data_IF_941609778986
#
_entry.id   IF_941609778986
#
_cell.length_a   1.000
_cell.length_b   1.000
_cell.length_c   1.000
_cell.angle_alpha   90.00
_cell.angle_beta   90.00
_cell.angle_gamma   90.00
#
_symmetry.space_group_name_H-M   'P 1'
#
loop_
_entity.id
_entity.type
_entity.pdbx_description
1 polymer ?
#
# COMPACT_ATOMS: atom_id res chain seq x y z
N UNK A 1 36.13 23.37 60.49
CA UNK A 1 35.97 23.93 58.88
C UNK A 1 35.94 22.84 58.19
N UNK A 2 36.23 21.67 57.79
CA UNK A 2 36.53 20.72 57.09
C UNK A 2 34.99 20.23 56.36
N UNK A 3 33.82 19.64 57.25
CA UNK A 3 32.95 19.01 56.45
C UNK A 3 31.99 19.66 55.57
N UNK A 4 31.94 21.03 55.77
CA UNK A 4 30.81 21.89 54.70
C UNK A 4 31.07 21.70 53.43
N UNK A 5 32.52 21.87 53.25
CA UNK A 5 32.73 22.07 52.10
C UNK A 5 33.20 20.30 51.20
N UNK A 6 33.67 19.29 51.58
CA UNK A 6 33.80 17.93 51.33
C UNK A 6 32.30 17.52 51.32
N UNK A 7 31.45 17.76 52.44
CA UNK A 7 30.15 16.72 51.97
C UNK A 7 29.04 17.89 50.73
N UNK A 8 29.71 19.35 50.67
CA UNK A 8 28.51 19.42 49.51
C UNK A 8 28.78 18.65 48.39
N UNK A 9 30.40 18.65 47.94
CA UNK A 9 30.66 17.98 46.93
C UNK A 9 30.64 16.92 46.39
N UNK A 10 30.27 15.82 47.66
CA UNK A 10 29.73 14.37 47.54
C UNK A 10 28.41 14.29 47.45
N UNK A 11 27.14 15.13 47.95
CA UNK A 11 26.00 15.58 47.46
C UNK A 11 25.66 15.94 45.84
N UNK A 12 26.44 16.76 45.32
CA UNK A 12 26.67 17.23 43.94
C UNK A 12 27.08 16.04 43.73
N UNK A 13 27.84 15.15 43.82
CA UNK A 13 28.60 13.76 43.14
C UNK A 13 27.43 12.93 42.43
N UNK A 14 26.88 12.39 43.75
CA UNK A 14 25.58 12.05 43.66
C UNK A 14 24.63 12.09 43.17
N UNK A 15 23.81 13.45 43.31
CA UNK A 15 23.02 14.44 42.04
C UNK A 15 23.32 14.01 40.82
N UNK A 16 24.66 14.36 40.15
CA UNK A 16 25.20 14.27 38.83
C UNK A 16 24.81 12.58 38.68
N UNK A 17 25.79 11.48 39.34
CA UNK A 17 25.63 10.49 39.05
C UNK A 17 24.51 9.83 38.94
N UNK A 18 23.09 10.10 39.98
CA UNK A 18 21.98 9.53 39.32
C UNK A 18 21.36 10.61 38.29
N UNK A 19 21.33 11.55 37.80
CA UNK A 19 21.14 12.28 36.56
C UNK A 19 21.72 11.60 35.33
N UNK A 20 23.35 11.29 35.21
CA UNK A 20 23.72 10.14 34.52
C UNK A 20 23.18 9.06 34.06
N UNK A 21 22.69 8.03 35.15
CA UNK A 21 22.25 7.13 35.04
C UNK A 21 20.94 6.89 34.54
N UNK A 22 20.28 8.25 34.64
CA UNK A 22 18.82 7.96 33.43
C UNK A 22 18.97 8.60 31.98
N UNK A 23 20.01 9.97 31.83
CA UNK A 23 20.28 10.64 30.88
C UNK A 23 20.86 9.49 29.83
N UNK A 24 21.91 8.28 30.25
CA UNK A 24 22.76 8.03 29.30
C UNK A 24 21.69 7.24 28.42
N UNK A 25 20.85 6.01 29.13
CA UNK A 25 20.11 4.89 28.46
C UNK A 25 19.00 5.91 27.60
N UNK A 26 18.87 6.97 27.95
CA UNK A 26 17.57 7.71 27.45
C UNK A 26 17.66 8.50 25.77
N UNK A 27 19.49 8.80 25.82
CA UNK A 27 19.98 9.12 24.72
C UNK A 27 20.33 8.00 23.76
N UNK A 28 20.62 7.10 24.39
CA UNK A 28 20.60 5.70 23.45
C UNK A 28 19.31 5.24 23.46
N UNK A 29 18.41 5.12 23.98
CA UNK A 29 17.13 4.82 23.17
C UNK A 29 16.75 5.39 21.76
N UNK A 30 16.66 7.10 22.36
CA UNK A 30 16.30 7.83 21.36
C UNK A 30 17.25 7.84 19.84
N UNK A 31 18.35 7.74 20.29
CA UNK A 31 19.05 7.38 19.28
C UNK A 31 18.96 6.12 18.31
N UNK A 32 18.64 5.22 18.93
CA UNK A 32 18.49 3.97 18.64
C UNK A 32 16.95 3.92 17.55
N UNK A 33 15.99 4.27 18.41
CA UNK A 33 14.39 4.83 18.29
C UNK A 33 14.56 5.33 16.91
N UNK A 34 15.04 6.82 16.51
CA UNK A 34 15.55 7.78 15.54
C UNK A 34 16.48 6.85 14.10
N UNK A 35 17.09 6.30 14.32
CA UNK A 35 17.71 5.39 13.63
C UNK A 35 16.82 4.29 12.70
N UNK A 36 16.35 3.92 13.48
CA UNK A 36 15.19 2.78 12.81
C UNK A 36 14.50 3.33 12.46
N UNK A 37 13.42 4.53 12.70
CA UNK A 37 12.34 5.18 11.98
C UNK A 37 13.11 5.77 10.46
N UNK A 38 14.01 6.05 10.70
CA UNK A 38 14.90 6.67 9.58
C UNK A 38 14.88 5.47 8.60
N UNK A 39 15.71 4.53 8.66
CA UNK A 39 15.81 3.28 8.06
C UNK A 39 14.48 2.66 7.95
N UNK A 40 13.29 2.77 8.52
CA UNK A 40 11.87 2.10 7.52
C UNK A 40 11.67 3.12 7.17
N UNK A 41 11.77 4.12 6.92
CA UNK A 41 10.81 5.08 5.79
C UNK A 41 12.30 4.98 4.60
N UNK A 42 13.84 5.10 4.63
CA UNK A 42 14.44 4.72 3.48
C UNK A 42 13.80 3.69 2.66
N UNK A 43 13.32 2.89 3.59
CA UNK A 43 13.08 1.28 3.02
C UNK A 43 11.63 1.32 2.25
N UNK A 44 10.83 2.24 2.69
CA UNK A 44 9.48 2.25 2.68
C UNK A 44 9.51 3.66 1.32
N UNK A 45 10.38 4.23 1.37
CA UNK A 45 10.92 5.06 0.34
C UNK A 45 11.71 4.12 -1.51
N UNK A 46 12.32 3.04 -1.08
CA UNK A 46 12.49 1.93 -1.98
C UNK A 46 11.76 1.71 -2.62
N UNK A 47 10.82 0.97 -1.66
CA UNK A 47 9.60 0.17 -1.79
C UNK A 47 8.95 0.87 -3.24
N UNK A 48 8.81 2.38 -2.69
CA UNK A 48 7.30 3.01 -3.53
C UNK A 48 7.85 2.94 -4.94
N UNK A 49 9.39 3.39 -4.74
CA UNK A 49 10.35 3.36 -6.40
C UNK A 49 10.39 2.29 -7.01
N UNK A 50 10.54 1.14 -6.39
CA UNK A 50 10.03 0.14 -6.80
C UNK A 50 8.84 -0.38 -7.55
N UNK A 51 7.95 -0.01 -7.31
CA UNK A 51 6.69 -0.20 -7.63
C UNK A 51 6.23 0.95 -8.39
N UNK A 52 5.41 0.28 -9.58
CA UNK A 52 5.04 0.83 -10.71
C UNK A 52 3.99 0.17 -11.19
N UNK A 53 2.50 0.70 -11.15
CA UNK A 53 1.64 0.27 -11.89
C UNK A 53 1.10 0.80 -12.83
N UNK A 54 0.47 0.16 -14.26
CA UNK A 54 -0.66 1.27 -14.91
C UNK A 54 -1.95 0.60 -15.17
N UNK A 55 -2.81 1.37 -15.51
CA UNK A 55 -3.89 0.93 -16.16
C UNK A 55 -4.03 0.85 -17.67
N UNK A 56 -4.45 -0.56 -17.93
CA UNK A 56 -3.82 -0.82 -19.61
C UNK A 56 -5.17 -0.20 -20.70
N UNK A 57 -6.06 -0.88 -19.60
CA UNK A 57 -7.54 -0.90 -20.26
C UNK A 57 -8.88 -0.69 -18.98
N UNK A 58 -9.91 -0.13 -18.90
CA UNK A 58 -11.10 -0.20 -18.48
C UNK A 58 -12.05 -0.19 -19.31
N UNK A 59 -12.31 -1.16 -19.97
CA UNK A 59 -13.36 -1.49 -21.31
C UNK A 59 -14.80 -1.94 -20.50
N UNK A 60 -15.86 -1.11 -20.89
CA UNK A 60 -17.27 -1.37 -20.60
C UNK A 60 -17.91 -2.54 -21.22
N UNK A 61 -19.00 -3.68 -20.86
CA UNK A 61 -19.32 -5.34 -21.38
C UNK A 61 -20.66 -4.79 -21.22
N UNK A 62 -21.30 -4.00 -21.78
CA UNK A 62 -22.93 -4.29 -21.45
C UNK A 62 -23.58 -4.93 -20.48
N UNK A 63 -22.96 -5.40 -19.47
CA UNK A 63 -23.26 -6.35 -18.67
C UNK A 63 -23.93 -7.91 -18.92
N UNK A 64 -23.84 -8.08 -20.54
CA UNK A 64 -24.21 -9.25 -21.21
C UNK A 64 -23.84 -10.89 -20.97
N UNK A 65 -22.63 -10.28 -20.31
CA UNK A 65 -21.99 -12.06 -19.55
C UNK A 65 -22.31 -12.00 -17.89
N UNK A 66 -22.68 -11.25 -17.04
CA UNK A 66 -22.64 -10.89 -15.60
C UNK A 66 -21.38 -10.23 -15.62
N UNK A 67 -20.61 -9.89 -16.29
CA UNK A 67 -19.73 -8.55 -16.13
C UNK A 67 -20.03 -7.50 -16.39
N UNK A 68 -20.10 -5.92 -16.21
CA UNK A 68 -20.65 -4.65 -16.33
C UNK A 68 -19.02 -4.09 -17.05
N UNK A 69 -17.85 -4.33 -16.29
CA UNK A 69 -16.78 -4.34 -17.07
C UNK A 69 -15.48 -5.24 -16.64
N UNK A 70 -14.47 -4.57 -17.43
CA UNK A 70 -13.17 -5.53 -17.30
C UNK A 70 -11.86 -4.28 -17.11
N UNK A 71 -11.44 -4.45 -15.88
CA UNK A 71 -9.96 -3.49 -15.59
C UNK A 71 -8.91 -4.59 -16.02
N UNK A 72 -7.65 -3.88 -16.72
CA UNK A 72 -6.48 -4.80 -16.82
C UNK A 72 -5.27 -3.42 -16.38
N UNK A 73 -4.37 -4.25 -15.34
CA UNK A 73 -3.35 -3.40 -14.98
C UNK A 73 -2.42 -3.93 -15.13
N UNK A 74 -0.78 -3.48 -15.17
CA UNK A 74 0.18 -3.94 -15.66
C UNK A 74 1.00 -3.34 -14.47
N UNK A 75 2.08 -4.78 -13.92
CA UNK A 75 2.95 -4.53 -12.92
C UNK A 75 4.00 -4.01 -13.58
N UNK A 76 4.26 -2.83 -13.78
CA UNK A 76 5.43 -2.21 -15.01
C UNK A 76 6.47 -2.14 -13.94
N UNK A 77 6.54 -2.25 -12.46
CA UNK A 77 7.17 -2.14 -11.23
C UNK A 77 8.54 -3.23 -11.06
N UNK A 78 9.56 -3.29 -10.16
CA UNK A 78 10.29 -4.14 -10.23
C UNK A 78 9.99 -5.07 -8.68
N UNK A 79 9.15 -4.92 -8.43
CA UNK A 79 8.80 -5.02 -6.52
C UNK A 79 7.31 -6.07 -7.14
N UNK A 80 7.24 -7.80 -6.66
CA UNK A 80 6.24 -8.21 -6.78
C UNK A 80 5.15 -7.37 -5.76
N UNK A 81 3.71 -7.54 -5.65
CA UNK A 81 2.40 -7.27 -5.29
C UNK A 81 1.86 -8.39 -5.37
N UNK A 82 1.13 -7.87 -4.08
CA UNK A 82 -0.30 -8.45 -3.71
C UNK A 82 -1.57 -8.45 -4.16
N UNK A 83 -2.01 -8.80 -4.66
CA UNK A 83 -3.50 -8.71 -5.14
C UNK A 83 -4.80 -8.60 -4.24
N UNK A 84 -4.84 -9.13 -2.69
CA UNK A 84 -5.23 -8.68 -1.52
C UNK A 84 -5.49 -7.30 -1.10
N UNK A 85 -4.22 -6.59 -1.18
CA UNK A 85 -3.44 -5.16 -0.37
C UNK A 85 -3.65 -4.31 -1.92
N UNK A 86 -4.41 -4.97 -3.13
CA UNK A 86 -4.49 -3.67 -3.78
C UNK A 86 -5.78 -3.53 -3.57
N UNK A 87 -6.16 -1.79 -3.39
CA UNK A 87 -7.62 -1.29 -3.48
C UNK A 87 -8.41 -1.11 -4.97
N UNK A 88 -9.04 -1.13 -5.26
CA UNK A 88 -10.03 -0.73 -6.37
C UNK A 88 -10.89 0.31 -5.84
N UNK A 89 -11.30 1.18 -6.86
CA UNK A 89 -12.22 1.98 -6.36
C UNK A 89 -12.72 2.93 -7.72
N UNK A 90 -14.12 2.09 -7.67
CA UNK A 90 -14.90 2.32 -9.50
C UNK A 90 -16.03 3.64 -8.65
N UNK A 91 -15.72 4.71 -9.57
CA UNK A 91 -16.87 5.57 -9.40
C UNK A 91 -16.90 6.17 -7.94
N UNK A 92 -15.98 6.50 -7.23
CA UNK A 92 -15.79 6.66 -5.50
C UNK A 92 -16.18 5.50 -5.24
N UNK A 93 -16.51 4.51 -5.42
CA UNK A 93 -17.03 3.13 -4.42
C UNK A 93 -16.16 2.35 -4.18
N UNK A 94 -16.02 1.61 -3.30
CA UNK A 94 -14.90 0.83 -2.84
C UNK A 94 -15.68 -0.54 -3.79
N UNK A 95 -14.72 -1.66 -4.68
CA UNK A 95 -14.58 -2.69 -5.37
C UNK A 95 -13.86 -3.63 -4.54
N UNK A 96 -14.37 -4.92 -3.94
CA UNK A 96 -13.44 -5.56 -2.72
C UNK A 96 -12.80 -6.64 -3.97
N UNK A 97 -11.56 -6.44 -4.15
CA UNK A 97 -10.49 -7.48 -4.94
C UNK A 97 -10.19 -7.98 -3.98
N UNK A 98 -10.32 -9.86 -3.70
CA UNK A 98 -9.14 -10.90 -3.04
C UNK A 98 -8.27 -11.83 -4.26
N UNK A 99 -7.02 -11.76 -3.63
CA UNK A 99 -6.22 -12.68 -4.69
C UNK A 99 -7.16 -14.24 -4.90
N UNK A 100 -8.39 -14.72 -4.04
CA UNK A 100 -8.70 -16.10 -4.56
C UNK A 100 -10.50 -15.75 -5.28
N UNK A 101 -10.74 -14.92 -5.78
CA UNK A 101 -12.17 -14.50 -6.40
C UNK A 101 -11.75 -15.02 -7.39
N UNK A 102 -12.70 -14.98 -8.60
CA UNK A 102 -13.29 -15.80 -9.77
C UNK A 102 -13.08 -14.70 -10.35
N UNK A 103 -13.46 -13.33 -10.49
CA UNK A 103 -13.32 -12.03 -10.88
C UNK A 103 -12.08 -11.32 -10.94
N UNK A 104 -11.12 -12.28 -10.48
CA UNK A 104 -9.77 -11.25 -10.39
C UNK A 104 -8.85 -12.58 -10.89
N UNK A 105 -7.95 -12.09 -11.87
CA UNK A 105 -7.07 -13.00 -12.82
C UNK A 105 -5.82 -12.27 -12.93
N UNK A 106 -4.61 -13.03 -12.18
CA UNK A 106 -3.36 -12.90 -12.69
C UNK A 106 -2.79 -13.55 -14.13
N UNK A 107 -2.50 -12.36 -15.11
CA UNK A 107 -2.26 -12.66 -16.40
C UNK A 107 -0.54 -12.99 -16.57
N UNK A 108 0.11 -13.93 -16.82
CA UNK A 108 1.45 -13.62 -17.58
C UNK A 108 1.87 -14.54 -18.82
N UNK A 109 1.66 -13.38 -19.55
CA UNK A 109 1.61 -14.22 -21.14
C UNK A 109 0.48 -14.39 -21.29
N UNK A 110 0.04 -15.69 -21.56
CA UNK A 110 -0.85 -17.03 -21.82
C UNK A 110 -1.23 -17.50 -20.71
N UNK A 111 -0.47 -17.43 -19.87
CA UNK A 111 -0.85 -18.34 -18.37
C UNK A 111 -2.04 -17.43 -17.88
N UNK A 112 -3.02 -18.00 -17.18
CA UNK A 112 -3.57 -17.62 -16.35
C UNK A 112 -3.49 -18.22 -14.93
N UNK A 113 -3.80 -17.20 -13.96
CA UNK A 113 -3.19 -17.72 -12.35
C UNK A 113 -4.28 -16.94 -12.14
N UNK A 114 -5.66 -17.86 -11.88
CA UNK A 114 -7.16 -17.63 -10.84
C UNK A 114 -6.34 -17.86 -9.63
N UNK A 115 -7.30 -17.31 -8.41
CA UNK A 115 -7.02 -17.32 -7.54
C UNK A 115 -5.83 -17.73 -6.89
N UNK A 116 -4.74 -16.34 -7.30
CA UNK A 116 -3.08 -16.21 -6.67
C UNK A 116 -3.47 -14.70 -6.09
N UNK A 117 -2.59 -14.17 -4.95
CA UNK A 117 -2.17 -13.26 -4.33
C UNK A 117 -1.19 -12.63 -4.83
N UNK A 118 -0.15 -13.08 -5.78
CA UNK A 118 0.83 -12.92 -6.21
C UNK A 118 0.83 -12.18 -7.11
N UNK A 119 0.89 -11.33 -7.93
CA UNK A 119 1.03 -10.09 -8.75
C UNK A 119 2.66 -9.66 -9.06
N UNK A 120 3.15 -10.35 -10.15
CA UNK A 120 4.28 -10.41 -10.27
C UNK A 120 4.97 -9.48 -11.05
N UNK A 121 6.41 -8.71 -10.99
CA UNK A 121 6.64 -7.82 -12.29
C UNK A 121 6.04 -8.37 -14.06
N UNK A 122 5.84 -7.67 -14.47
CA UNK A 122 5.38 -7.59 -16.22
C UNK A 122 4.32 -8.31 -16.33
N UNK A 123 3.39 -8.95 -15.40
CA UNK A 123 2.65 -9.19 -15.45
C UNK A 123 1.37 -8.38 -15.01
N UNK A 124 -0.23 -9.11 -15.72
CA UNK A 124 -0.94 -8.13 -15.84
C UNK A 124 -2.15 -8.54 -14.71
N UNK A 125 -2.73 -7.64 -14.00
CA UNK A 125 -3.79 -7.91 -13.36
C UNK A 125 -5.16 -7.42 -13.89
N UNK A 126 -6.47 -8.88 -14.13
CA UNK A 126 -7.47 -8.48 -14.72
C UNK A 126 -8.29 -8.40 -13.35
N UNK A 127 -9.18 -7.91 -13.68
CA UNK A 127 -10.53 -7.63 -12.87
C UNK A 127 -11.64 -7.32 -13.33
N UNK A 128 -12.84 -8.31 -13.20
CA UNK A 128 -13.88 -8.27 -13.39
C UNK A 128 -15.08 -7.86 -12.62
N UNK A 129 -15.32 -6.55 -13.08
CA UNK A 129 -16.25 -5.74 -12.06
C UNK A 129 -17.50 -6.01 -12.33
N UNK A 130 -18.25 -6.27 -11.52
CA UNK A 130 -19.84 -6.57 -11.26
C UNK A 130 -20.40 -5.95 -10.29
N UNK A 131 -21.24 -5.50 -10.29
CA UNK A 131 -22.41 -4.66 -9.45
C UNK A 131 -22.97 -5.83 -8.84
N UNK A 132 -23.39 -6.66 -8.87
CA UNK A 132 -23.68 -7.71 -7.65
C UNK A 132 -22.28 -7.97 -6.48
N UNK A 133 -21.65 -7.90 -6.22
CA UNK A 133 -20.31 -7.80 -5.43
C UNK A 133 -20.59 -6.91 -4.02
N UNK A 134 -21.47 -6.02 -4.63
CA UNK A 134 -21.36 -4.71 -3.89
C UNK A 134 -22.72 -4.65 -2.97
N UNK A 135 -23.00 -4.01 -2.35
CA UNK A 135 -24.24 -3.77 -1.61
C UNK A 135 -25.34 -2.71 -1.88
N UNK A 136 -23.78 -1.37 -2.73
CA UNK A 136 -24.08 0.21 -3.18
C UNK A 136 -23.81 -0.37 -5.32
N UNK A 137 -24.89 -0.39 -5.73
CA UNK A 137 -24.75 -0.61 -7.06
C UNK A 137 -23.59 0.76 -7.83
N UNK A 138 -22.71 0.49 -8.31
CA UNK A 138 -21.72 1.26 -8.81
C UNK A 138 -22.07 1.80 -10.36
N UNK A 139 -23.19 1.49 -11.23
CA UNK A 139 -24.25 1.85 -12.37
C UNK A 139 -23.30 2.59 -13.52
N UNK A 140 -21.98 1.72 -14.10
CA UNK A 140 -21.52 1.84 -14.65
C UNK A 140 -22.13 2.29 -15.91
N UNK A 141 -22.15 3.21 -16.94
CA UNK A 141 -22.85 3.94 -17.67
C UNK A 141 -22.58 3.55 -19.25
N UNK A 142 -21.08 3.63 -19.01
CA UNK A 142 -20.01 2.98 -20.14
C UNK A 142 -19.59 4.51 -20.59
N UNK A 143 -19.82 5.34 -19.96
CA UNK A 143 -19.39 6.78 -20.41
C UNK A 143 -18.15 7.60 -19.98
N UNK A 144 -17.03 7.77 -20.70
CA UNK A 144 -15.51 8.43 -20.70
C UNK A 144 -15.46 9.30 -19.25
N UNK A 145 -16.90 10.40 -19.46
CA UNK A 145 -16.90 11.60 -18.54
C UNK A 145 -17.13 11.28 -17.15
N UNK A 146 -17.97 10.17 -17.09
CA UNK A 146 -18.84 9.59 -15.69
C UNK A 146 -18.41 8.72 -14.92
N UNK A 147 -17.65 7.63 -15.70
CA UNK A 147 -16.99 6.48 -15.06
C UNK A 147 -15.54 6.92 -15.33
N UNK A 148 -15.22 5.85 -13.81
CA UNK A 148 -13.56 6.55 -13.56
C UNK A 148 -13.30 4.77 -12.69
N UNK A 149 -12.33 4.27 -13.08
CA UNK A 149 -11.42 3.51 -12.10
C UNK A 149 -10.11 4.30 -11.29
N UNK A 150 -9.97 3.69 -10.44
CA UNK A 150 -8.72 3.74 -9.56
C UNK A 150 -8.26 3.08 -8.95
N UNK A 151 -6.75 2.36 -8.65
CA UNK A 151 -6.57 1.22 -8.22
C UNK A 151 -5.09 2.03 -7.63
N UNK A 152 -4.95 1.48 -6.71
CA UNK A 152 -3.67 1.57 -5.53
C UNK A 152 -3.25 0.82 -4.51
N UNK A 153 -2.49 0.41 -4.80
CA UNK A 153 -1.29 -0.56 -4.33
C UNK A 153 -1.23 -0.52 -3.07
N UNK A 154 -0.45 -1.27 -1.80
CA UNK A 154 -0.28 -1.13 -0.93
C UNK A 154 0.67 -0.29 -0.34
N UNK A 155 1.59 -0.08 -1.11
CA UNK A 155 2.74 0.87 -0.68
C UNK A 155 2.54 2.24 -1.15
N UNK A 156 1.28 2.71 -1.74
CA UNK A 156 0.50 3.77 -1.95
C UNK A 156 0.72 4.45 -3.65
N UNK A 157 1.01 3.55 -4.66
CA UNK A 157 1.46 3.90 -5.80
C UNK A 157 0.30 3.77 -6.54
N UNK A 158 -0.62 4.24 -7.39
CA UNK A 158 -2.04 4.61 -7.65
C UNK A 158 -1.76 4.78 -9.24
N UNK A 159 -2.77 4.37 -9.76
CA UNK A 159 -3.37 4.76 -11.23
C UNK A 159 -4.64 4.98 -11.17
N UNK A 160 -5.42 5.79 -12.51
CA UNK A 160 -6.38 6.27 -12.59
C UNK A 160 -6.83 6.31 -13.70
N UNK A 161 -7.88 5.52 -14.34
CA UNK A 161 -8.67 5.32 -15.88
C UNK A 161 -9.72 5.79 -15.83
N UNK A 162 -10.37 6.49 -17.33
CA UNK A 162 -11.97 6.89 -17.00
C UNK A 162 -12.44 4.82 -18.06
N UNK A 163 -13.34 5.12 -18.58
CA UNK A 163 -14.12 3.84 -18.91
C UNK A 163 -13.63 4.40 -20.44
N UNK A 164 -13.64 3.08 -21.01
CA UNK A 164 -13.73 3.13 -22.58
C UNK A 164 -14.42 1.86 -23.20
N UNK A 165 -15.23 2.56 -24.43
CA UNK A 165 -16.29 1.82 -25.02
C UNK A 165 -16.13 0.66 -26.16
#
# INVERSE_FOLDING_TARGET
>A
MGFSTSGAVLVILVGFLLAISAIVPTVFSVGAETGAAFAAQNDQFREQQNTAIAIESFEYTDGTNETDAVVNVTNNGAASLSVTMTDVVVNGQFYPTQGVDEETTVLAGSTERNQSDVWLPGTHLEIEIVDDRIDDEIGLTGNESEDSVRITTKRGVADSAAITT
#
